data_IF_390907470180
#
_entry.id   IF_390907470180
#
_cell.length_a   1.000
_cell.length_b   1.000
_cell.length_c   1.000
_cell.angle_alpha   90.00
_cell.angle_beta   90.00
_cell.angle_gamma   90.00
#
_symmetry.space_group_name_H-M   'P 1'
#
loop_
_entity.id
_entity.type
_entity.pdbx_description
1 polymer ?
#
# COMPACT_ATOMS: atom_id res chain seq x y z
N UNK A 1 -12.67 4.42 -67.81
CA UNK A 1 -13.44 4.33 -67.13
C UNK A 1 -12.33 4.29 -65.75
N UNK A 2 -12.77 5.23 -64.54
CA UNK A 2 -11.76 4.98 -63.66
C UNK A 2 -13.00 4.51 -62.38
N UNK A 3 -12.22 3.52 -61.84
CA UNK A 3 -12.63 2.82 -60.74
C UNK A 3 -11.94 3.22 -59.25
N UNK A 4 -13.11 4.02 -58.43
CA UNK A 4 -12.76 4.58 -57.31
C UNK A 4 -12.68 2.87 -56.33
N UNK A 5 -11.68 3.20 -55.97
CA UNK A 5 -11.66 1.81 -54.42
C UNK A 5 -11.99 2.82 -53.19
N UNK A 6 -12.87 2.63 -52.49
CA UNK A 6 -13.61 2.54 -51.40
C UNK A 6 -12.70 1.84 -50.25
N UNK A 7 -11.79 2.59 -49.48
CA UNK A 7 -11.17 2.00 -47.93
C UNK A 7 -12.00 2.44 -46.93
N UNK A 8 -12.95 1.03 -46.73
CA UNK A 8 -13.40 1.43 -45.22
C UNK A 8 -12.47 1.32 -43.88
N UNK A 9 -12.34 1.94 -43.51
CA UNK A 9 -11.79 2.16 -42.01
C UNK A 9 -12.44 1.53 -40.74
N UNK A 10 -12.50 0.19 -40.70
CA UNK A 10 -13.17 -0.09 -39.38
C UNK A 10 -11.87 0.45 -37.94
N UNK A 11 -12.62 1.52 -37.29
CA UNK A 11 -12.31 1.84 -35.76
C UNK A 11 -12.55 0.93 -35.19
N UNK A 12 -11.58 -0.15 -34.88
CA UNK A 12 -11.89 -0.72 -33.32
C UNK A 12 -11.57 -0.11 -32.64
N UNK A 13 -12.76 0.03 -31.81
CA UNK A 13 -13.07 1.08 -30.75
C UNK A 13 -12.18 0.13 -29.36
N UNK A 14 -11.11 -0.06 -28.64
CA UNK A 14 -10.92 -0.46 -27.74
C UNK A 14 -11.67 0.13 -26.54
N UNK A 15 -12.69 -0.62 -25.96
CA UNK A 15 -13.04 -0.59 -25.07
C UNK A 15 -12.01 -1.48 -23.89
N UNK A 16 -11.37 -0.19 -23.29
CA UNK A 16 -10.74 -0.72 -22.21
C UNK A 16 -11.97 -0.60 -21.10
N UNK A 17 -12.58 -2.23 -20.73
CA UNK A 17 -12.68 -1.82 -19.31
C UNK A 17 -11.96 -1.84 -17.94
N UNK A 18 -12.17 -1.04 -17.82
CA UNK A 18 -11.45 -0.53 -16.27
C UNK A 18 -12.46 -0.94 -15.48
N UNK A 19 -12.07 -2.03 -14.68
CA UNK A 19 -13.00 -2.73 -13.25
C UNK A 19 -12.99 -1.37 -12.42
N UNK A 20 -13.75 -0.81 -12.14
CA UNK A 20 -14.48 0.22 -11.16
C UNK A 20 -13.89 -0.75 -9.98
N UNK A 21 -13.58 0.22 -8.80
CA UNK A 21 -13.60 -0.35 -7.62
C UNK A 21 -14.61 -0.38 -7.19
N UNK A 22 -14.86 -1.24 -6.22
CA UNK A 22 -16.23 -1.40 -5.31
C UNK A 22 -16.21 -0.55 -4.10
N UNK A 23 -17.15 -0.13 -3.78
CA UNK A 23 -17.11 0.72 -2.67
C UNK A 23 -16.19 0.49 -1.34
N UNK A 24 -15.94 -0.86 -1.28
CA UNK A 24 -15.39 -1.98 0.09
C UNK A 24 -14.13 -1.78 -0.24
N UNK A 25 -13.63 -1.87 -1.45
CA UNK A 25 -11.73 -2.14 -1.99
C UNK A 25 -11.74 -0.37 -1.64
N UNK A 26 -12.62 0.62 -2.09
CA UNK A 26 -12.30 1.96 -1.69
C UNK A 26 -12.01 2.18 -0.37
N UNK A 27 -12.80 1.87 0.91
CA UNK A 27 -12.37 1.91 2.26
C UNK A 27 -10.92 1.51 2.35
N UNK A 28 -10.58 0.29 1.79
CA UNK A 28 -9.77 -0.59 2.13
C UNK A 28 -8.40 0.48 1.39
N UNK A 29 -7.96 0.99 0.37
CA UNK A 29 -7.21 1.84 0.01
C UNK A 29 -6.84 3.60 0.48
N UNK A 30 -8.40 3.68 1.09
CA UNK A 30 -8.38 4.68 1.80
C UNK A 30 -7.80 4.93 3.26
N UNK A 31 -7.58 3.48 4.16
CA UNK A 31 -7.23 2.87 4.94
C UNK A 31 -5.78 2.64 4.86
N UNK A 32 -5.16 1.91 3.77
CA UNK A 32 -3.55 2.12 3.50
C UNK A 32 -3.25 3.66 3.13
N UNK A 33 -3.72 4.68 2.75
CA UNK A 33 -3.94 6.13 2.47
C UNK A 33 -3.32 6.68 4.19
N UNK A 34 -4.06 6.14 4.89
CA UNK A 34 -4.42 6.80 6.16
C UNK A 34 -3.37 6.20 6.94
N UNK A 35 -2.97 4.86 6.71
CA UNK A 35 -1.97 4.61 7.39
C UNK A 35 -0.88 5.15 7.37
N UNK A 36 -0.54 5.39 6.09
CA UNK A 36 1.03 6.21 5.48
C UNK A 36 1.08 7.29 6.26
N UNK A 37 -0.06 7.90 6.25
CA UNK A 37 -0.35 9.12 6.66
C UNK A 37 0.42 9.14 8.61
N UNK A 38 -0.14 7.96 9.37
CA UNK A 38 -0.10 8.12 10.47
C UNK A 38 1.57 7.51 10.74
N UNK A 39 2.65 6.94 9.34
CA UNK A 39 4.34 6.57 9.73
C UNK A 39 4.64 7.87 9.31
N UNK A 40 4.22 8.85 8.42
CA UNK A 40 4.63 9.93 7.97
C UNK A 40 4.59 11.16 9.34
N UNK A 41 3.51 11.11 9.53
CA UNK A 41 3.59 12.53 10.92
C UNK A 41 4.10 11.22 12.03
N UNK A 42 4.81 10.10 12.21
CA UNK A 42 4.87 9.51 13.86
C UNK A 42 3.91 9.61 14.79
N UNK A 43 2.67 9.28 13.96
CA UNK A 43 1.46 9.41 14.94
C UNK A 43 1.01 7.82 15.44
N UNK A 44 1.90 7.74 16.86
CA UNK A 44 1.96 6.64 17.33
C UNK A 44 0.87 5.90 18.18
N UNK A 45 -0.59 7.17 18.62
CA UNK A 45 -1.68 6.85 19.05
C UNK A 45 -2.28 6.55 17.54
N UNK A 46 -2.50 6.54 16.14
CA UNK A 46 -2.84 6.24 14.97
C UNK A 46 -2.04 5.08 14.82
N UNK A 47 -1.08 4.76 14.96
CA UNK A 47 -0.37 3.68 14.71
C UNK A 47 -0.66 2.46 15.77
N UNK A 48 -0.84 2.68 16.91
CA UNK A 48 -1.69 1.91 18.07
C UNK A 48 -2.74 1.33 17.40
N UNK A 49 -3.93 2.01 16.51
CA UNK A 49 -5.22 1.80 16.28
C UNK A 49 -5.05 0.78 14.58
N UNK A 50 -4.29 1.35 14.17
CA UNK A 50 -3.90 0.61 12.63
C UNK A 50 -3.68 -0.33 12.33
N UNK A 51 -2.40 -1.16 13.46
CA UNK A 51 -1.81 -1.95 13.42
C UNK A 51 -3.01 -3.00 14.76
N UNK A 52 -2.91 -4.04 14.55
CA UNK A 52 -3.07 -5.38 15.41
C UNK A 52 -2.03 -5.78 16.23
N UNK A 53 -2.66 -6.36 17.56
CA UNK A 53 -1.47 -6.30 18.72
C UNK A 53 -0.20 -7.46 18.11
N UNK A 54 -0.80 -8.28 17.17
CA UNK A 54 -0.10 -9.57 16.29
C UNK A 54 0.39 -8.93 15.23
N UNK A 55 0.42 -7.76 14.82
CA UNK A 55 1.19 -7.37 13.56
C UNK A 55 2.61 -7.81 13.32
N UNK A 56 3.19 -8.17 12.07
CA UNK A 56 4.29 -8.57 11.57
C UNK A 56 4.49 -7.84 10.31
N UNK A 57 6.01 -7.33 10.47
CA UNK A 57 6.29 -7.03 8.70
C UNK A 57 7.69 -7.33 8.32
N UNK A 58 7.26 -8.23 7.59
CA UNK A 58 8.64 -9.01 6.71
C UNK A 58 9.11 -8.08 5.82
N UNK A 59 10.71 -7.81 6.35
CA UNK A 59 11.42 -7.02 5.80
C UNK A 59 11.74 -7.58 4.44
N UNK A 60 12.47 -6.39 4.01
CA UNK A 60 13.02 -7.05 2.02
C UNK A 60 14.38 -7.55 2.29
N UNK A 61 15.28 -7.86 3.79
CA UNK A 61 16.29 -8.60 4.02
C UNK A 61 15.96 -9.74 4.78
N UNK A 62 14.12 -10.24 4.84
CA UNK A 62 14.11 -11.00 5.77
C UNK A 62 13.69 -11.11 6.93
N UNK A 63 14.43 -10.12 7.65
CA UNK A 63 13.67 -9.64 8.98
C UNK A 63 12.53 -9.51 9.04
N UNK A 64 12.05 -9.86 10.36
CA UNK A 64 10.31 -9.52 10.64
C UNK A 64 11.07 -8.70 11.80
N UNK A 65 10.06 -7.54 12.09
CA UNK A 65 9.72 -6.36 12.56
C UNK A 65 8.18 -6.79 13.07
N UNK A 66 7.63 -6.20 14.38
CA UNK A 66 6.57 -6.31 15.12
C UNK A 66 5.72 -5.04 15.22
N UNK A 67 4.56 -4.97 15.78
CA UNK A 67 3.93 -4.00 15.88
C UNK A 67 5.04 -2.95 16.76
N UNK A 68 5.50 -3.52 17.97
CA UNK A 68 6.08 -3.04 19.08
C UNK A 68 7.39 -2.54 18.50
N UNK A 69 8.00 -2.84 17.64
CA UNK A 69 9.48 -2.51 16.85
C UNK A 69 9.29 -1.16 16.08
N UNK A 70 7.90 -1.45 15.58
CA UNK A 70 7.88 0.11 14.50
C UNK A 70 7.09 1.17 15.40
N UNK A 71 6.54 0.93 16.42
CA UNK A 71 6.11 1.95 17.32
C UNK A 71 7.34 2.42 17.67
N UNK A 72 7.98 1.84 18.34
CA UNK A 72 9.07 2.01 19.30
C UNK A 72 10.25 2.63 18.44
N UNK A 73 10.42 2.50 16.64
CA UNK A 73 11.19 3.33 16.19
C UNK A 73 10.96 4.51 15.74
N UNK A 74 9.45 4.30 15.83
CA UNK A 74 8.98 6.07 15.18
C UNK A 74 9.10 6.87 16.45
N UNK A 75 8.43 6.43 18.34
CA UNK A 75 8.23 6.90 19.16
C UNK A 75 10.05 7.46 19.31
N UNK A 76 10.64 6.69 19.49
CA UNK A 76 12.47 7.18 19.40
C UNK A 76 13.24 7.76 18.50
N UNK A 77 12.35 8.02 17.81
CA UNK A 77 12.70 9.09 16.52
C UNK A 77 14.24 8.63 16.11
N UNK A 78 14.39 7.11 15.57
CA UNK A 78 15.74 6.79 15.03
C UNK A 78 14.87 6.70 13.42
N UNK A 79 14.04 6.76 13.79
CA UNK A 79 13.40 6.77 11.96
C UNK A 79 12.58 7.98 12.08
N UNK A 80 12.69 8.87 10.55
CA UNK A 80 11.97 10.41 10.30
C UNK A 80 11.66 9.93 8.89
N UNK A 81 10.43 9.94 8.49
CA UNK A 81 10.25 9.90 7.19
C UNK A 81 9.43 11.21 6.77
N UNK A 82 10.39 11.73 5.76
CA UNK A 82 10.12 13.01 4.47
C UNK A 82 9.18 12.67 3.88
N UNK A 83 8.95 11.68 3.44
CA UNK A 83 7.66 10.94 2.29
C UNK A 83 7.34 8.96 2.61
N UNK A 84 6.00 9.10 2.60
CA UNK A 84 5.87 7.61 2.92
C UNK A 84 4.18 7.51 2.53
N UNK A 85 4.09 7.04 1.08
CA UNK A 85 3.16 7.39 0.04
C UNK A 85 3.10 6.04 -0.43
N UNK A 86 1.94 5.33 -0.29
CA UNK A 86 1.51 4.16 -1.48
C UNK A 86 0.59 4.47 -2.54
N UNK A 87 1.37 3.79 -2.99
CA UNK A 87 0.32 3.84 -4.89
C UNK A 87 0.37 2.30 -5.90
N UNK A 88 -0.10 2.62 -7.22
CA UNK A 88 -0.43 1.81 -7.62
C UNK A 88 -0.62 0.53 -6.80
N UNK A 89 -1.85 0.74 -6.12
CA UNK A 89 -2.68 0.03 -5.02
C UNK A 89 -3.75 -1.19 -5.61
N UNK A 90 -3.84 -2.31 -5.64
CA UNK A 90 -5.13 -3.50 -6.08
C UNK A 90 -5.55 -3.86 -4.54
N UNK A 91 -6.58 -3.61 -4.01
CA UNK A 91 -7.28 -4.80 -3.09
C UNK A 91 -8.01 -5.77 -3.72
N UNK A 92 -8.30 -6.62 -2.59
CA UNK A 92 -8.53 -7.70 -3.01
C UNK A 92 -9.41 -7.97 -1.71
N UNK A 93 -10.40 -8.55 -1.44
CA UNK A 93 -11.50 -9.03 -0.26
C UNK A 93 -11.67 -10.08 -0.86
N UNK A 94 -11.80 -10.47 0.73
CA UNK A 94 -12.32 -12.52 1.28
C UNK A 94 -13.20 -12.08 1.87
N UNK A 95 -14.31 -12.52 1.56
CA UNK A 95 -16.00 -11.93 2.88
C UNK A 95 -15.30 -10.40 2.86
N UNK A 96 -16.17 -10.32 4.29
CA UNK A 96 -16.43 -8.98 4.78
C UNK A 96 -15.48 -8.24 5.66
N UNK A 97 -14.59 -9.19 5.79
CA UNK A 97 -13.24 -9.10 7.13
C UNK A 97 -12.16 -8.80 6.83
N UNK A 98 -11.92 -9.52 5.87
CA UNK A 98 -10.12 -10.02 5.47
C UNK A 98 -10.39 -8.85 4.04
N UNK A 99 -9.14 -8.30 3.70
CA UNK A 99 -8.60 -7.68 2.44
C UNK A 99 -7.03 -7.98 1.98
N UNK A 100 -6.90 -8.80 1.21
CA UNK A 100 -5.13 -8.55 0.36
C UNK A 100 -4.79 -7.11 -0.31
N UNK A 101 -3.66 -6.20 0.13
CA UNK A 101 -3.47 -4.94 -0.78
C UNK A 101 -2.12 -5.02 -1.38
N UNK A 102 -2.09 -5.35 -2.41
CA UNK A 102 -0.86 -5.04 -3.55
C UNK A 102 -0.13 -3.75 -3.73
N UNK A 103 0.41 -3.06 -3.58
CA UNK A 103 1.15 -1.95 -4.48
C UNK A 103 2.25 -1.63 -3.99
N UNK A 104 3.08 -0.75 -4.29
CA UNK A 104 4.20 0.32 -4.04
C UNK A 104 4.29 1.32 -3.05
N UNK A 105 5.23 1.27 -2.68
CA UNK A 105 5.68 2.23 -0.84
C UNK A 105 6.85 2.85 -1.42
N UNK A 106 6.73 4.82 -1.94
CA UNK A 106 7.61 5.12 -1.49
C UNK A 106 8.11 5.58 -0.24
N UNK A 107 9.32 5.48 0.27
CA UNK A 107 9.70 5.57 1.40
C UNK A 107 11.29 7.08 1.36
N UNK A 108 10.92 7.91 1.98
CA UNK A 108 12.26 9.13 2.05
C UNK A 108 12.26 9.44 3.07
N UNK A 109 13.69 9.26 3.77
CA UNK A 109 13.77 9.82 5.08
C UNK A 109 15.22 9.62 6.05
N UNK A 110 15.48 9.74 7.26
CA UNK A 110 16.44 9.51 7.58
C UNK A 110 16.39 7.96 8.51
N UNK A 111 17.02 7.22 8.70
CA UNK A 111 17.32 5.52 9.97
C UNK A 111 18.41 6.24 10.69
N UNK A 112 18.39 5.75 11.79
CA UNK A 112 19.99 6.18 13.04
C UNK A 112 20.79 7.06 12.10
N UNK A 113 20.06 8.42 11.86
CA UNK A 113 21.23 9.69 10.80
C UNK A 113 21.53 9.48 9.67
N UNK A 114 21.18 8.20 9.17
CA UNK A 114 21.35 7.88 7.44
C UNK A 114 20.19 8.32 6.61
N UNK A 115 20.64 8.61 5.61
CA UNK A 115 19.01 8.90 4.88
C UNK A 115 18.74 7.62 3.93
N UNK A 116 17.80 7.59 3.73
CA UNK A 116 17.34 7.12 2.22
C UNK A 116 16.02 7.45 1.60
N UNK A 117 15.86 6.81 0.47
CA UNK A 117 15.06 7.14 -0.83
C UNK A 117 14.99 5.69 -1.17
N UNK A 118 13.81 5.29 -1.12
CA UNK A 118 13.69 3.85 -1.92
C UNK A 118 12.32 3.90 -2.66
N UNK A 119 12.00 2.81 -3.59
CA UNK A 119 10.94 2.36 -3.65
C UNK A 119 11.05 0.82 -3.32
N UNK A 120 9.87 0.31 -2.52
CA UNK A 120 9.65 -1.28 -2.62
C UNK A 120 8.20 -1.61 -3.17
N UNK A 121 8.01 -2.87 -3.14
CA UNK A 121 6.70 -3.46 -3.36
C UNK A 121 6.09 -4.01 -2.12
N UNK A 122 4.88 -3.68 -2.09
CA UNK A 122 4.06 -4.50 -0.66
C UNK A 122 3.09 -5.64 -0.58
N UNK A 123 2.99 -6.12 0.51
CA UNK A 123 1.73 -7.12 -0.10
C UNK A 123 1.15 -7.39 1.42
N UNK A 124 -0.08 -5.98 1.98
CA UNK A 124 -0.25 -6.21 3.04
C UNK A 124 -1.35 -6.82 3.29
N UNK A 125 -1.89 -7.44 4.32
CA UNK A 125 -3.34 -8.56 4.95
C UNK A 125 -3.82 -7.39 5.89
N UNK A 126 -5.37 -7.02 6.11
CA UNK A 126 -5.93 -6.47 6.76
C UNK A 126 -7.31 -7.46 7.13
N UNK A 127 -7.48 -6.74 8.26
CA UNK A 127 -8.35 -7.66 8.65
C UNK A 127 -9.70 -6.51 9.33
N UNK A 128 -10.92 -6.85 9.67
CA UNK A 128 -12.43 -5.83 9.96
C UNK A 128 -12.52 -6.36 11.62
N UNK A 129 -12.05 -5.75 12.30
CA UNK A 129 -12.52 -5.98 14.27
C UNK A 129 -13.14 -4.90 14.76
N UNK A 130 -14.53 -5.15 14.90
CA UNK A 130 -15.35 -4.11 15.27
C UNK A 130 -16.07 -3.22 14.80
N UNK A 131 -15.94 -3.38 13.37
CA UNK A 131 -16.11 -2.54 11.90
C UNK A 131 -15.13 -1.47 11.45
N UNK A 132 -13.72 -1.94 11.87
CA UNK A 132 -12.39 -1.03 11.55
C UNK A 132 -11.08 -1.99 11.24
N UNK A 133 -10.63 -1.38 9.53
CA UNK A 133 -9.85 -2.24 9.31
C UNK A 133 -8.14 -2.16 10.02
N UNK A 134 -7.22 -3.00 10.23
CA UNK A 134 -6.36 -3.27 10.81
C UNK A 134 -5.55 -3.88 10.06
N UNK A 135 -4.22 -3.66 9.90
CA UNK A 135 -3.18 -4.15 9.21
C UNK A 135 -2.51 -5.10 10.25
N UNK A 136 -3.00 -6.73 9.41
CA UNK A 136 -2.70 -7.72 10.79
C UNK A 136 -0.91 -8.15 10.13
N UNK A 137 -0.29 -8.29 9.08
CA UNK A 137 0.38 -8.46 8.35
C UNK A 137 0.88 -7.58 7.41
N UNK A 138 2.42 -7.25 6.87
CA UNK A 138 2.86 -6.56 5.87
C UNK A 138 3.90 -7.72 5.28
N UNK A 139 4.29 -7.46 4.22
CA UNK A 139 5.58 -7.79 3.81
C UNK A 139 6.07 -6.79 2.47
N UNK A 140 7.46 -6.32 3.01
CA UNK A 140 8.04 -5.10 1.75
C UNK A 140 9.04 -6.32 0.62
N UNK A 141 9.77 -5.89 -0.41
CA UNK A 141 9.78 -6.44 -1.63
C UNK A 141 10.96 -5.03 -2.23
N UNK A 142 12.38 -5.41 -2.45
CA UNK A 142 13.23 -4.47 -2.93
C UNK A 142 12.31 -4.91 -4.39
N UNK A 143 12.37 -3.81 -5.23
CA UNK A 143 12.36 -3.79 -7.02
C UNK A 143 13.68 -4.00 -7.34
N UNK A 144 13.80 -4.84 -8.36
CA UNK A 144 15.02 -5.07 -8.69
C UNK A 144 14.95 -4.00 -10.34
N UNK A 145 16.22 -3.44 -10.67
CA UNK A 145 16.24 -2.22 -11.60
C UNK A 145 16.39 -2.56 -12.79
#
# INVERSE_FOLDING_TARGET
MKTATLIVFVAVLACRFSVAQTPAEQEVLQFERDACKAFLDADVAALERVLTPEFTLTLSNGEVSTRADEINELRSGKVHYEVFENYDMLARLYGNDTAVVLGKTRVKGTADGKAFDRVVQFTDTLIKRDGRWQLAAGHVSRLQK
#
